data_IF_114131530317
#
_entry.id   IF_114131530317
#
_cell.length_a   1.000
_cell.length_b   1.000
_cell.length_c   1.000
_cell.angle_alpha   90.00
_cell.angle_beta   90.00
_cell.angle_gamma   90.00
#
_symmetry.space_group_name_H-M   'P 1'
#
loop_
_entity.id
_entity.type
_entity.pdbx_description
1 polymer ?
#
# COMPACT_ATOMS: atom_id res chain seq x y z
N UNK A 1 33.56 -2.27 13.06
CA UNK A 1 32.30 -1.70 13.49
C UNK A 1 31.31 -2.96 13.62
N UNK A 2 30.45 -2.96 14.85
CA UNK A 2 29.65 -3.37 15.61
C UNK A 2 28.67 -3.34 14.50
N UNK A 3 27.69 -4.37 14.22
CA UNK A 3 26.59 -4.58 13.35
C UNK A 3 25.15 -4.58 14.24
N UNK A 4 24.67 -3.66 14.62
CA UNK A 4 23.71 -3.53 15.10
C UNK A 4 22.87 -4.73 15.36
N UNK A 5 22.82 -6.01 16.04
CA UNK A 5 21.90 -6.86 16.06
C UNK A 5 20.42 -6.86 15.30
N UNK A 6 19.63 -5.73 15.70
CA UNK A 6 18.14 -5.73 15.11
C UNK A 6 18.89 -5.61 13.34
N UNK A 7 19.38 -4.93 13.00
CA UNK A 7 19.94 -4.84 11.40
C UNK A 7 20.12 -6.46 10.97
N UNK A 8 21.08 -7.45 11.32
CA UNK A 8 21.19 -8.48 11.25
C UNK A 8 19.64 -9.18 11.34
N UNK A 9 19.14 -9.27 12.40
CA UNK A 9 17.59 -9.81 12.38
C UNK A 9 16.62 -9.40 11.08
N UNK A 10 16.41 -8.27 11.00
CA UNK A 10 15.71 -7.61 9.65
C UNK A 10 16.58 -8.41 8.45
N UNK A 11 17.57 -7.84 8.24
CA UNK A 11 17.90 -8.49 7.17
C UNK A 11 17.96 -9.69 6.74
N UNK A 12 17.55 -10.85 7.83
CA UNK A 12 17.59 -12.09 7.71
C UNK A 12 16.05 -12.34 7.26
N UNK A 13 15.03 -11.52 8.46
CA UNK A 13 13.47 -11.42 8.37
C UNK A 13 13.61 -11.14 6.62
N UNK A 14 13.86 -10.13 6.05
CA UNK A 14 13.69 -9.52 4.53
C UNK A 14 14.01 -10.18 3.58
N UNK A 15 15.10 -11.15 3.81
CA UNK A 15 15.77 -12.54 3.05
C UNK A 15 14.90 -13.75 2.60
N UNK A 16 14.44 -14.25 4.24
CA UNK A 16 13.64 -15.41 3.99
C UNK A 16 11.91 -15.27 3.65
N UNK A 17 12.02 -13.82 4.15
CA UNK A 17 10.47 -13.40 3.54
C UNK A 17 10.33 -13.16 1.92
N UNK A 18 11.64 -12.85 1.34
CA UNK A 18 11.31 -12.64 -0.18
C UNK A 18 11.87 -13.93 -1.18
N UNK A 19 12.50 -14.91 -0.12
CA UNK A 19 12.99 -16.20 -0.85
C UNK A 19 11.48 -16.82 -0.52
N UNK A 20 10.79 -16.79 0.71
CA UNK A 20 9.17 -17.31 0.37
C UNK A 20 8.51 -17.20 -0.37
N UNK A 21 8.39 -16.15 -0.73
CA UNK A 21 7.49 -14.89 -1.88
C UNK A 21 8.05 -15.52 -3.32
N UNK A 22 8.96 -15.72 -3.49
CA UNK A 22 9.35 -16.19 -4.52
C UNK A 22 8.90 -18.07 -5.09
N UNK A 23 9.24 -18.49 -3.75
CA UNK A 23 9.06 -19.87 -3.82
C UNK A 23 7.30 -20.61 -3.85
N UNK A 24 6.38 -19.54 -3.20
CA UNK A 24 4.93 -19.57 -3.00
C UNK A 24 4.84 -19.15 -4.41
N UNK A 25 5.51 -18.14 -5.79
CA UNK A 25 4.73 -17.49 -6.80
C UNK A 25 5.38 -18.69 -7.71
N UNK A 26 6.52 -20.13 -7.60
CA UNK A 26 6.82 -20.71 -8.31
C UNK A 26 5.99 -21.94 -8.27
N UNK A 27 5.63 -22.30 -7.03
CA UNK A 27 4.41 -23.25 -6.52
C UNK A 27 3.05 -22.81 -7.10
N UNK A 28 2.96 -21.72 -7.58
CA UNK A 28 1.75 -21.15 -7.75
C UNK A 28 1.45 -21.42 -9.63
N UNK A 29 2.64 -20.88 -9.73
CA UNK A 29 2.88 -21.09 -11.40
C UNK A 29 3.09 -22.16 -11.64
N UNK A 30 3.35 -23.12 -11.25
CA UNK A 30 3.66 -24.58 -11.19
C UNK A 30 2.48 -24.94 -11.24
N UNK A 31 1.39 -24.65 -10.58
CA UNK A 31 -0.05 -25.13 -10.37
C UNK A 31 -0.75 -24.77 -11.35
N UNK A 32 -0.87 -23.71 -11.73
CA UNK A 32 -1.49 -23.23 -12.88
C UNK A 32 -1.10 -23.58 -14.06
N UNK A 33 0.40 -24.41 -14.34
CA UNK A 33 0.60 -24.86 -15.69
C UNK A 33 0.08 -26.52 -15.21
N UNK A 34 0.40 -27.10 -14.39
CA UNK A 34 -0.40 -28.34 -14.25
C UNK A 34 -2.14 -28.62 -14.16
N UNK A 35 -2.92 -28.04 -13.49
CA UNK A 35 -4.57 -27.52 -13.48
C UNK A 35 -4.92 -26.88 -14.44
N UNK A 36 -4.18 -27.34 -15.89
CA UNK A 36 -4.45 -26.71 -17.00
C UNK A 36 -5.91 -26.82 -17.44
N UNK A 37 -7.19 -27.27 -16.79
CA UNK A 37 -8.13 -27.80 -17.13
C UNK A 37 -9.53 -26.52 -17.90
N UNK A 38 -10.05 -27.18 -18.29
CA UNK A 38 -11.01 -26.35 -18.88
C UNK A 38 -12.15 -25.46 -18.14
N UNK A 39 -11.94 -25.26 -16.84
CA UNK A 39 -12.62 -24.34 -16.13
C UNK A 39 -11.80 -22.52 -16.11
N UNK A 40 -10.47 -22.89 -16.89
CA UNK A 40 -9.77 -21.68 -16.82
C UNK A 40 -10.58 -20.64 -17.64
N UNK A 41 -11.16 -20.90 -18.82
CA UNK A 41 -11.78 -20.58 -19.76
C UNK A 41 -13.31 -19.68 -18.81
N UNK A 42 -13.34 -19.57 -17.85
CA UNK A 42 -14.61 -18.78 -16.70
C UNK A 42 -14.85 -17.46 -16.40
N UNK A 43 -13.36 -17.11 -16.88
CA UNK A 43 -12.94 -15.55 -16.98
C UNK A 43 -12.55 -14.46 -18.13
N UNK A 44 -13.05 -14.21 -18.57
CA UNK A 44 -12.10 -13.48 -19.84
C UNK A 44 -11.33 -12.41 -19.16
N UNK A 45 -9.84 -12.70 -19.41
CA UNK A 45 -8.80 -11.91 -18.69
C UNK A 45 -8.44 -11.72 -17.39
N UNK A 46 -9.58 -12.93 -16.72
CA UNK A 46 -8.69 -12.93 -15.04
C UNK A 46 -7.44 -13.94 -15.03
N UNK A 47 -6.78 -14.53 -15.92
CA UNK A 47 -5.40 -15.12 -16.26
C UNK A 47 -4.13 -14.00 -16.29
N UNK A 48 -4.67 -12.70 -17.07
CA UNK A 48 -3.88 -11.87 -17.01
C UNK A 48 -3.93 -11.05 -15.91
N UNK A 49 -5.09 -10.80 -14.70
CA UNK A 49 -5.14 -10.18 -14.13
C UNK A 49 -4.07 -10.88 -12.80
N UNK A 50 -4.13 -12.19 -12.59
CA UNK A 50 -3.53 -12.71 -11.57
C UNK A 50 -2.02 -12.72 -11.79
N UNK A 51 -1.97 -13.33 -12.96
CA UNK A 51 -0.46 -12.55 -13.81
C UNK A 51 0.35 -11.08 -13.06
N UNK A 52 -0.19 -10.09 -13.33
CA UNK A 52 0.40 -8.99 -12.94
C UNK A 52 0.36 -8.82 -11.62
N UNK A 53 -0.62 -9.06 -10.76
CA UNK A 53 -0.45 -9.49 -9.63
C UNK A 53 0.63 -10.36 -9.17
N UNK A 54 0.68 -11.19 -9.43
CA UNK A 54 1.92 -12.87 -9.00
C UNK A 54 3.08 -11.91 -9.83
N UNK A 55 3.74 -10.55 -11.01
CA UNK A 55 4.55 -10.10 -11.12
C UNK A 55 4.92 -8.90 -10.50
N UNK A 56 3.61 -8.40 -9.86
CA UNK A 56 3.77 -7.55 -8.57
C UNK A 56 4.49 -7.99 -7.86
N UNK A 57 4.11 -9.28 -6.54
CA UNK A 57 4.45 -9.54 -5.61
C UNK A 57 6.04 -10.62 -5.96
N UNK A 58 6.42 -10.80 -6.71
CA UNK A 58 7.41 -11.31 -8.00
C UNK A 58 8.38 -10.07 -7.67
N UNK A 59 8.09 -8.84 -8.14
CA UNK A 59 8.94 -7.52 -8.08
C UNK A 59 8.94 -7.51 -6.55
N UNK A 60 8.34 -7.48 -5.57
CA UNK A 60 8.21 -7.00 -4.11
C UNK A 60 9.61 -8.20 -3.78
N UNK A 61 9.29 -9.25 -3.72
CA UNK A 61 10.15 -10.19 -3.14
C UNK A 61 10.88 -10.11 -3.69
N UNK A 62 11.50 -10.03 -4.96
CA UNK A 62 13.23 -9.87 -5.14
C UNK A 62 13.55 -8.63 -4.50
N UNK A 63 12.89 -7.26 -4.00
CA UNK A 63 13.20 -6.26 -4.09
C UNK A 63 13.43 -6.49 -2.13
N UNK A 64 12.86 -7.14 -1.58
CA UNK A 64 13.02 -7.65 -0.17
C UNK A 64 14.16 -8.43 0.14
N UNK A 65 14.38 -9.36 -0.98
CA UNK A 65 15.63 -10.45 -0.82
C UNK A 65 16.94 -9.56 -0.89
N UNK A 66 16.50 -8.69 -1.90
CA UNK A 66 17.92 -7.79 -2.44
C UNK A 66 17.96 -6.95 -1.10
N UNK A 67 17.28 -6.07 -1.07
CA UNK A 67 17.02 -5.33 0.61
C UNK A 67 17.63 -6.01 1.62
N UNK A 68 17.50 -7.06 2.24
CA UNK A 68 17.91 -7.77 3.06
C UNK A 68 19.82 -8.31 2.95
N UNK A 69 20.08 -8.31 1.77
CA UNK A 69 21.53 -8.59 1.37
C UNK A 69 21.97 -7.14 1.36
N UNK A 70 21.24 -5.95 0.99
CA UNK A 70 21.61 -5.12 0.93
C UNK A 70 21.96 -4.06 2.93
N UNK A 71 21.17 -4.60 3.36
CA UNK A 71 21.79 -4.49 5.11
C UNK A 71 22.38 -5.19 5.14
N UNK A 72 23.08 -6.69 5.32
CA UNK A 72 23.99 -6.92 5.45
C UNK A 72 25.19 -5.89 5.04
N UNK A 73 25.56 -5.77 4.00
CA UNK A 73 26.39 -4.50 3.44
C UNK A 73 26.47 -3.03 3.90
N UNK A 74 25.34 -3.00 5.09
CA UNK A 74 24.88 -1.65 5.68
C UNK A 74 24.77 -0.23 4.52
N UNK A 75 24.21 -1.08 3.39
CA UNK A 75 23.74 0.39 2.29
C UNK A 75 23.04 1.29 3.15
N UNK A 76 23.16 2.76 2.90
CA UNK A 76 22.08 3.62 3.50
C UNK A 76 20.53 3.82 2.62
N UNK A 77 20.88 3.15 1.14
CA UNK A 77 19.51 2.76 0.43
C UNK A 77 18.49 1.81 1.13
N UNK A 78 19.34 1.09 1.53
CA UNK A 78 18.45 -0.51 2.10
C UNK A 78 17.95 0.15 3.68
N UNK A 79 18.23 0.77 3.81
CA UNK A 79 17.73 1.68 5.57
C UNK A 79 15.98 2.09 5.22
N UNK A 80 16.50 3.07 3.82
CA UNK A 80 15.21 3.83 3.34
C UNK A 80 14.12 2.72 2.61
N UNK A 81 14.63 1.55 2.28
CA UNK A 81 13.58 0.69 1.07
C UNK A 81 13.10 -0.28 2.33
N UNK A 82 13.71 -0.69 3.60
CA UNK A 82 13.21 -1.31 4.96
C UNK A 82 12.29 -0.08 5.66
N UNK A 83 12.35 0.91 5.57
CA UNK A 83 11.06 1.81 6.39
C UNK A 83 10.17 1.92 5.08
N UNK A 84 10.36 1.83 4.07
CA UNK A 84 9.01 2.34 3.14
C UNK A 84 8.35 0.35 3.41
N UNK A 85 9.21 -0.54 3.05
CA UNK A 85 8.53 -1.65 3.31
C UNK A 85 7.54 -2.07 4.43
N UNK A 86 8.54 -1.78 5.54
CA UNK A 86 7.90 -1.66 6.61
C UNK A 86 6.59 -1.04 6.97
N UNK A 87 6.59 0.40 6.68
CA UNK A 87 5.05 1.47 6.51
C UNK A 87 4.34 0.59 6.09
N UNK A 88 4.62 0.21 4.74
CA UNK A 88 3.81 -0.36 3.71
C UNK A 88 3.21 -1.87 4.55
N UNK A 89 4.08 -2.63 4.85
CA UNK A 89 3.28 -3.53 5.94
C UNK A 89 3.02 -3.24 7.00
N UNK A 90 3.12 -2.24 7.70
CA UNK A 90 1.99 -1.98 8.57
C UNK A 90 0.47 -1.21 8.39
N UNK A 91 0.31 -0.52 7.20
CA UNK A 91 -0.86 -0.54 6.62
C UNK A 91 -1.50 -1.37 6.04
N UNK A 92 -0.80 -2.38 5.40
CA UNK A 92 -1.95 -3.33 5.19
C UNK A 92 -2.34 -4.54 6.16
N UNK A 93 -1.45 -4.29 6.61
CA UNK A 93 -2.03 -5.50 8.10
C UNK A 93 -2.55 -4.65 9.09
N UNK A 94 -2.45 -3.45 9.15
CA UNK A 94 -3.52 -3.19 9.98
C UNK A 94 -4.90 -2.80 8.99
N UNK A 95 -4.69 -2.69 7.74
CA UNK A 95 -5.86 -2.61 7.13
C UNK A 95 -6.48 -3.97 7.46
N UNK A 96 -5.73 -5.18 7.31
CA UNK A 96 -6.19 -6.65 7.15
C UNK A 96 -6.83 -7.01 9.03
N UNK A 97 -6.28 -6.14 9.81
CA UNK A 97 -6.31 -6.52 11.24
C UNK A 97 -8.33 -5.73 10.71
N UNK A 98 -8.33 -4.17 10.80
CA UNK A 98 -9.74 -3.37 11.04
C UNK A 98 -10.58 -4.61 9.88
N UNK A 99 -10.40 -5.35 8.61
CA UNK A 99 -11.43 -5.53 7.81
C UNK A 99 -11.76 -6.79 8.98
N UNK A 100 -10.86 -7.72 9.69
CA UNK A 100 -11.36 -8.97 10.08
C UNK A 100 -12.60 -8.35 11.34
N UNK A 101 -12.06 -7.27 12.48
CA UNK A 101 -12.32 -6.51 13.34
C UNK A 101 -14.01 -6.40 12.75
N UNK A 102 -14.10 -5.78 11.77
CA UNK A 102 -15.44 -5.77 11.10
C UNK A 102 -16.19 -6.57 10.71
N UNK A 103 -15.48 -7.43 10.22
CA UNK A 103 -16.27 -8.85 9.63
C UNK A 103 -17.10 -9.54 10.65
N UNK A 104 -16.51 -9.39 12.05
CA UNK A 104 -17.30 -10.14 13.40
C UNK A 104 -18.02 -9.81 13.34
N UNK A 105 -18.63 -8.76 13.04
CA UNK A 105 -20.53 -8.36 13.16
C UNK A 105 -21.15 -8.17 11.57
N UNK A 106 -20.69 -8.27 10.79
CA UNK A 106 -21.24 -7.98 9.44
C UNK A 106 -21.04 -8.97 8.66
N UNK A 107 -20.23 -9.75 8.80
CA UNK A 107 -20.03 -10.94 7.84
C UNK A 107 -21.46 -11.79 7.95
N UNK A 108 -21.88 -12.28 6.52
CA UNK A 108 -23.24 -13.29 5.89
C UNK A 108 -22.87 -14.40 6.52
N UNK A 109 -24.11 -15.35 7.41
CA UNK A 109 -23.14 -16.46 7.82
C UNK A 109 -23.22 -17.67 6.73
N UNK A 110 -21.62 -18.31 7.27
CA UNK A 110 -21.34 -19.37 6.72
C UNK A 110 -22.14 -20.88 6.31
N UNK A 111 -23.22 -21.19 5.59
CA UNK A 111 -23.63 -22.20 5.51
C UNK A 111 -22.70 -23.54 6.09
N UNK A 112 -23.56 -24.45 6.96
CA UNK A 112 -22.11 -25.59 7.51
C UNK A 112 -21.16 -25.18 8.86
N UNK A 113 -21.11 -23.41 9.03
CA UNK A 113 -20.15 -23.33 10.06
C UNK A 113 -21.07 -22.83 11.11
N UNK A 114 -20.76 -23.06 12.37
CA UNK A 114 -20.78 -22.61 13.58
C UNK A 114 -20.81 -20.89 13.81
N UNK A 115 -21.43 -20.38 13.85
CA UNK A 115 -21.19 -18.47 14.34
C UNK A 115 -20.46 -18.45 15.25
N UNK A 116 -19.94 -19.43 16.70
CA UNK A 116 -19.37 -18.78 17.36
C UNK A 116 -17.84 -19.58 16.74
N UNK A 117 -17.43 -20.37 15.55
CA UNK A 117 -16.44 -20.65 14.90
C UNK A 117 -15.99 -19.60 14.03
N UNK A 118 -16.93 -19.15 13.56
CA UNK A 118 -17.14 -18.25 12.57
C UNK A 118 -16.09 -16.48 13.26
N UNK A 119 -16.90 -16.35 14.14
CA UNK A 119 -16.32 -15.25 15.21
C UNK A 119 -14.71 -15.50 15.66
N UNK A 120 -14.72 -16.93 15.73
CA UNK A 120 -13.11 -17.19 16.44
C UNK A 120 -12.45 -17.08 15.06
N UNK A 121 -12.49 -17.30 14.35
CA UNK A 121 -11.54 -17.29 12.94
C UNK A 121 -11.61 -15.91 12.77
N UNK A 122 -12.50 -14.82 12.75
CA UNK A 122 -12.40 -13.56 12.52
C UNK A 122 -11.31 -13.08 13.52
N UNK A 123 -11.51 -13.30 14.49
CA UNK A 123 -10.68 -12.51 15.95
C UNK A 123 -9.74 -13.09 16.24
N UNK A 124 -8.82 -14.29 15.57
CA UNK A 124 -7.76 -14.87 15.24
C UNK A 124 -6.98 -14.33 14.48
N UNK A 125 -7.84 -13.93 13.14
CA UNK A 125 -7.20 -13.58 11.90
C UNK A 125 -6.73 -11.78 12.50
N UNK A 126 -7.43 -11.24 12.83
CA UNK A 126 -7.60 -9.63 13.53
C UNK A 126 -6.21 -9.49 14.40
N UNK A 127 -6.48 -11.00 15.32
CA UNK A 127 -4.89 -11.01 15.98
C UNK A 127 -3.52 -11.12 15.83
N UNK A 128 -3.58 -11.70 14.50
CA UNK A 128 -2.45 -11.92 14.02
C UNK A 128 -2.11 -11.06 13.24
N UNK A 129 -3.16 -10.38 12.56
CA UNK A 129 -2.77 -8.95 11.40
C UNK A 129 -2.17 -8.53 12.12
N UNK A 130 -2.79 -7.61 13.08
CA UNK A 130 -2.64 -6.67 14.66
C UNK A 130 -1.47 -6.90 14.60
N UNK A 131 -0.65 -8.23 15.06
CA UNK A 131 0.39 -8.45 16.16
C UNK A 131 1.14 -8.64 14.43
N UNK A 132 1.35 -8.64 12.96
CA UNK A 132 2.70 -8.21 12.27
C UNK A 132 1.98 -6.77 12.20
N UNK A 133 1.34 -6.07 12.16
CA UNK A 133 1.22 -4.39 12.32
C UNK A 133 2.19 -4.01 13.05
N UNK A 134 2.37 -4.24 14.61
CA UNK A 134 3.00 -4.06 15.37
C UNK A 134 4.58 -4.63 15.49
N UNK A 135 4.56 -5.22 15.15
CA UNK A 135 5.54 -6.07 13.94
C UNK A 135 6.95 -4.99 12.85
N UNK A 136 5.75 -4.67 12.19
CA UNK A 136 5.83 -3.57 11.24
C UNK A 136 6.75 -2.17 11.43
N UNK A 137 5.57 -1.80 12.70
CA UNK A 137 5.98 -0.63 13.19
C UNK A 137 7.09 -0.55 14.38
N UNK A 138 7.36 -1.41 14.67
CA UNK A 138 8.20 -1.64 15.86
C UNK A 138 9.84 -1.72 14.82
N UNK A 139 9.69 -2.33 13.77
CA UNK A 139 10.78 -1.85 12.66
C UNK A 139 11.19 -0.43 12.25
N UNK A 140 9.77 0.44 12.09
CA UNK A 140 10.19 1.40 11.61
C UNK A 140 10.74 2.37 12.77
N UNK A 141 10.47 2.16 13.87
CA UNK A 141 10.67 2.75 14.92
C UNK A 141 12.10 2.64 15.35
N UNK A 142 12.83 0.96 15.00
CA UNK A 142 14.02 0.84 15.28
C UNK A 142 15.18 1.38 14.27
N UNK A 143 14.52 1.11 12.87
CA UNK A 143 15.86 2.19 11.84
C UNK A 143 15.51 3.39 12.02
N UNK A 144 14.87 4.14 12.71
CA UNK A 144 14.94 5.28 13.12
C UNK A 144 15.51 5.93 14.56
N UNK A 145 16.06 5.03 15.29
CA UNK A 145 16.99 5.13 16.07
C UNK A 145 18.46 5.90 15.79
N UNK A 146 18.88 6.87 17.01
CA UNK A 146 19.51 7.63 16.57
C UNK A 146 21.27 6.60 16.41
N UNK A 147 21.29 5.90 17.39
CA UNK A 147 22.57 5.07 17.43
C UNK A 147 22.61 3.73 15.92
N UNK A 148 21.25 3.44 15.25
CA UNK A 148 21.16 2.78 14.13
C UNK A 148 21.87 3.57 12.96
N UNK A 149 21.01 4.90 12.77
CA UNK A 149 21.55 5.87 11.87
C UNK A 149 22.60 6.12 11.95
N UNK A 150 23.41 6.33 13.29
CA UNK A 150 24.77 6.62 13.21
C UNK A 150 25.52 5.60 12.64
N UNK A 151 25.32 4.33 12.98
CA UNK A 151 26.03 3.21 12.53
C UNK A 151 26.23 3.22 11.03
N UNK A 152 24.67 3.45 10.21
CA UNK A 152 24.78 3.45 8.85
C UNK A 152 26.00 4.56 8.04
N UNK A 153 25.39 5.60 9.66
CA UNK A 153 26.41 6.76 8.95
C UNK A 153 27.93 7.02 8.66
N UNK A 154 28.35 5.98 9.89
CA UNK A 154 29.59 5.64 10.00
C UNK A 154 30.00 4.38 8.68
N UNK A 155 29.33 3.29 8.54
CA UNK A 155 29.40 2.89 7.59
C UNK A 155 29.19 3.29 6.16
N UNK A 156 28.71 4.69 5.95
CA UNK A 156 29.17 5.13 4.47
C UNK A 156 29.89 5.85 4.48
N UNK A 157 30.36 6.15 5.76
CA UNK A 157 31.74 7.19 5.80
C UNK A 157 32.98 6.47 5.31
N UNK A 158 32.63 4.89 5.82
CA UNK A 158 34.37 4.03 6.00
C UNK A 158 33.98 3.73 4.25
N UNK A 159 32.84 3.87 3.30
CA UNK A 159 32.98 3.65 1.94
C UNK A 159 33.14 4.50 1.50
N UNK A 160 34.09 5.83 1.48
CA UNK A 160 34.45 6.62 0.47
C UNK A 160 34.76 6.79 -1.36
N UNK A 161 34.43 5.67 -1.60
CA UNK A 161 34.91 5.91 -3.39
C UNK A 161 33.72 4.51 -3.80
N UNK A 162 32.29 3.94 -3.26
CA UNK A 162 32.09 2.80 -3.77
C UNK A 162 30.59 2.94 -4.23
N UNK A 163 30.46 3.83 -3.63
CA UNK A 163 28.66 4.87 -3.65
C UNK A 163 28.69 5.53 -4.52
N UNK A 164 29.09 5.00 -5.78
CA UNK A 164 29.43 6.20 -7.42
C UNK A 164 27.93 7.29 -7.16
N UNK A 165 26.46 6.45 -7.05
CA UNK A 165 25.08 6.48 -7.63
C UNK A 165 24.57 7.99 -6.19
N UNK A 166 25.39 7.86 -5.01
CA UNK A 166 25.28 9.08 -3.85
C UNK A 166 24.85 9.86 -4.88
N UNK A 167 26.83 10.66 -5.41
CA UNK A 167 26.82 11.23 -6.48
C UNK A 167 25.74 12.41 -7.12
N UNK A 168 25.45 11.38 -8.02
CA UNK A 168 24.20 11.73 -9.22
C UNK A 168 23.00 11.89 -8.53
N UNK A 169 22.32 11.29 -7.45
CA UNK A 169 21.27 11.96 -7.10
C UNK A 169 21.36 13.13 -6.24
N UNK A 170 22.45 12.98 -5.71
CA UNK A 170 22.32 14.18 -4.30
C UNK A 170 23.92 15.13 -4.36
N UNK A 171 24.47 15.55 -5.42
CA UNK A 171 25.25 16.50 -5.83
C UNK A 171 25.10 17.68 -4.80
N UNK A 172 25.57 17.37 -3.47
CA UNK A 172 25.34 18.93 -2.84
C UNK A 172 24.92 19.22 -1.34
N UNK A 173 24.40 17.85 -0.87
CA UNK A 173 24.38 17.87 0.78
C UNK A 173 25.49 17.14 1.45
N UNK A 174 26.71 18.14 1.63
CA UNK A 174 27.24 17.63 2.76
C UNK A 174 26.98 17.90 3.99
N UNK A 175 26.08 18.39 4.62
CA UNK A 175 25.42 18.16 5.87
C UNK A 175 24.49 16.63 5.90
N UNK A 176 25.06 15.65 6.59
CA UNK A 176 23.89 15.08 7.43
C UNK A 176 22.82 15.27 8.06
N UNK A 177 22.00 16.24 7.22
CA UNK A 177 21.22 16.76 8.47
C UNK A 177 19.80 15.53 9.03
N UNK A 178 19.86 15.35 10.07
CA UNK A 178 18.94 14.22 10.60
C UNK A 178 17.64 14.26 9.24
N UNK A 179 17.16 13.33 8.73
CA UNK A 179 16.11 12.77 7.87
C UNK A 179 14.99 13.00 9.00
N UNK A 180 13.96 13.99 8.49
CA UNK A 180 12.88 14.19 9.55
C UNK A 180 11.85 13.28 9.60
N UNK A 181 11.43 12.38 10.51
CA UNK A 181 10.25 11.36 10.40
C UNK A 181 9.30 11.83 9.20
N UNK A 182 9.02 13.47 9.31
CA UNK A 182 7.60 13.62 8.51
C UNK A 182 8.48 14.06 6.88
N UNK A 183 9.87 13.53 6.21
CA UNK A 183 10.53 13.22 5.27
C UNK A 183 10.17 12.43 4.98
N UNK A 184 10.12 11.30 5.65
CA UNK A 184 10.30 9.54 5.60
C UNK A 184 8.53 9.56 4.99
N UNK A 185 7.89 10.42 6.12
CA UNK A 185 6.21 9.57 5.76
C UNK A 185 5.68 10.58 4.44
N UNK A 186 6.75 11.77 3.93
CA UNK A 186 6.47 12.23 2.42
C UNK A 186 6.94 11.05 1.18
N UNK A 187 8.16 10.67 1.64
CA UNK A 187 8.75 9.24 0.61
C UNK A 187 7.92 8.72 0.77
N UNK A 188 7.40 7.73 1.39
CA UNK A 188 5.78 6.81 1.63
C UNK A 188 5.06 6.99 1.01
N UNK A 189 4.56 8.48 1.04
CA UNK A 189 3.22 8.82 0.66
C UNK A 189 3.39 9.13 -1.24
N UNK A 190 4.91 9.25 -1.30
CA UNK A 190 5.04 9.43 -2.56
C UNK A 190 4.93 8.23 -3.61
N UNK A 191 5.61 7.26 -2.53
CA UNK A 191 5.31 5.17 -3.27
C UNK A 191 4.12 5.03 -3.21
N UNK A 192 3.23 5.63 -2.31
CA UNK A 192 1.59 5.46 -2.31
C UNK A 192 0.84 5.72 -3.44
N UNK A 193 1.31 7.19 -3.70
CA UNK A 193 0.57 7.69 -4.95
C UNK A 193 1.00 6.90 -6.38
N UNK A 194 2.43 6.52 -6.46
CA UNK A 194 2.27 5.82 -7.62
C UNK A 194 1.49 4.43 -7.56
N UNK A 195 1.40 3.73 -6.49
CA UNK A 195 0.86 2.06 -6.11
C UNK A 195 -0.51 2.65 -6.72
N UNK A 196 -1.20 3.78 -6.50
CA UNK A 196 -2.58 4.36 -6.06
C UNK A 196 -2.85 5.03 -7.72
N UNK A 197 -2.06 5.24 -8.32
CA UNK A 197 -1.96 5.56 -10.10
C UNK A 197 -1.88 4.05 -10.74
N UNK A 198 -0.88 3.48 -10.21
CA UNK A 198 -0.85 1.90 -11.17
C UNK A 198 -2.46 1.34 -10.69
N UNK A 199 -3.21 1.66 -9.54
CA UNK A 199 -4.43 0.85 -9.56
C UNK A 199 -5.64 1.61 -9.92
N UNK A 200 -5.59 2.94 -9.97
CA UNK A 200 -6.41 3.70 -10.96
C UNK A 200 -6.52 3.06 -12.78
N UNK A 201 -4.40 3.12 -13.61
CA UNK A 201 -5.02 2.58 -14.60
C UNK A 201 -5.35 1.15 -14.78
N UNK A 202 -5.76 0.26 -13.45
CA UNK A 202 -6.26 -0.99 -13.22
C UNK A 202 -7.41 -1.14 -13.81
N UNK A 203 -8.01 -0.58 -12.73
CA UNK A 203 -9.56 0.08 -13.14
C UNK A 203 -10.33 0.76 -14.21
N UNK A 204 -9.36 1.93 -14.65
CA UNK A 204 -9.76 2.51 -15.81
C UNK A 204 -10.23 1.58 -17.28
N UNK A 205 -9.24 0.25 -17.24
CA UNK A 205 -8.87 -1.03 -18.12
C UNK A 205 -9.86 -1.64 -18.14
N UNK A 206 -10.34 -1.97 -16.70
CA UNK A 206 -11.72 -2.88 -16.29
C UNK A 206 -13.12 -1.93 -16.67
N UNK A 207 -12.59 -0.71 -17.34
CA UNK A 207 -14.28 0.08 -17.05
C UNK A 207 -14.87 -0.10 -15.94
N UNK A 208 -14.52 0.39 -14.47
CA UNK A 208 -14.89 -0.03 -13.26
C UNK A 208 -15.81 1.37 -13.13
N UNK A 209 -17.22 1.14 -12.95
CA UNK A 209 -18.06 2.68 -12.51
C UNK A 209 -17.34 3.44 -11.56
N UNK A 210 -16.57 4.28 -11.79
CA UNK A 210 -16.50 5.52 -10.63
C UNK A 210 -16.96 6.26 -9.59
N UNK A 211 -16.59 6.34 -8.31
CA UNK A 211 -17.79 7.03 -7.52
C UNK A 211 -16.88 8.44 -7.28
N UNK A 212 -17.36 9.19 -7.96
CA UNK A 212 -16.69 10.80 -7.69
C UNK A 212 -18.01 11.78 -6.73
N UNK A 213 -17.75 12.14 -5.48
CA UNK A 213 -18.38 12.36 -4.35
C UNK A 213 -19.17 12.07 -4.04
N UNK A 214 -19.85 11.16 -4.08
CA UNK A 214 -21.27 9.95 -4.33
C UNK A 214 -22.04 9.93 -5.21
N UNK A 215 -21.56 10.06 -6.70
CA UNK A 215 -21.88 10.28 -7.69
C UNK A 215 -21.47 9.02 -8.36
N UNK A 216 -22.35 8.14 -9.17
CA UNK A 216 -21.65 7.34 -10.27
C UNK A 216 -21.34 7.39 -11.44
N UNK A 217 -20.13 7.17 -11.91
CA UNK A 217 -19.65 7.73 -13.10
C UNK A 217 -19.78 6.87 -13.91
N UNK A 218 -20.15 6.42 -15.02
CA UNK A 218 -20.03 5.37 -15.88
C UNK A 218 -19.46 5.26 -17.09
N UNK A 219 -19.30 4.28 -18.09
CA UNK A 219 -18.61 4.16 -19.59
C UNK A 219 -17.54 5.40 -19.39
N UNK A 220 -17.37 5.98 -20.88
CA UNK A 220 -16.51 6.71 -21.12
C UNK A 220 -15.74 7.97 -20.06
N UNK A 221 -17.29 8.59 -19.52
CA UNK A 221 -16.98 9.40 -18.10
C UNK A 221 -15.90 8.78 -17.09
N UNK A 222 -16.45 7.37 -16.84
CA UNK A 222 -15.07 7.17 -15.70
C UNK A 222 -14.07 6.48 -16.07
N UNK A 223 -13.93 6.03 -16.84
CA UNK A 223 -12.32 5.49 -17.58
C UNK A 223 -11.73 7.22 -17.84
N UNK A 224 -12.24 8.54 -18.43
CA UNK A 224 -11.48 9.75 -18.47
C UNK A 224 -11.00 10.36 -16.71
N UNK A 225 -12.27 10.27 -15.99
CA UNK A 225 -12.47 10.17 -14.63
C UNK A 225 -10.79 9.57 -14.15
N UNK A 226 -10.78 8.21 -14.26
CA UNK A 226 -9.68 7.59 -13.51
C UNK A 226 -8.46 7.40 -13.98
N UNK A 227 -8.15 8.01 -15.34
CA UNK A 227 -6.89 8.07 -16.14
C UNK A 227 -6.05 9.75 -15.90
N UNK A 228 -7.12 10.88 -15.61
CA UNK A 228 -7.07 11.91 -14.66
C UNK A 228 -6.32 11.79 -13.65
N UNK A 229 -7.11 10.85 -12.94
CA UNK A 229 -6.53 10.65 -11.02
C UNK A 229 -5.35 10.13 -11.01
N UNK A 230 -5.26 8.89 -12.31
CA UNK A 230 -3.76 8.48 -12.28
C UNK A 230 -2.57 9.58 -12.60
N UNK A 231 -2.94 10.72 -13.79
CA UNK A 231 -2.36 11.54 -13.61
C UNK A 231 -2.12 11.83 -12.90
N UNK A 232 -2.55 12.65 -11.73
CA UNK A 232 -2.48 13.23 -10.38
C UNK A 232 -1.69 12.77 -9.70
N UNK A 233 -1.94 11.45 -9.25
CA UNK A 233 -1.47 10.69 -8.79
C UNK A 233 0.27 10.73 -9.13
N UNK A 234 0.20 10.10 -10.05
CA UNK A 234 1.61 9.84 -11.01
C UNK A 234 2.47 11.34 -10.39
N UNK A 235 1.84 12.30 -10.93
CA UNK A 235 2.09 13.52 -10.89
C UNK A 235 3.11 14.38 -9.35
N UNK A 236 1.77 13.80 -8.55
CA UNK A 236 2.00 14.14 -7.10
C UNK A 236 2.88 13.66 -6.54
N UNK A 237 3.30 11.58 -6.71
CA UNK A 237 4.20 10.97 -6.66
C UNK A 237 5.79 11.39 -6.76
N UNK A 238 5.35 11.71 -8.29
CA UNK A 238 7.03 12.37 -8.98
C UNK A 238 7.35 13.85 -8.35
N UNK A 239 6.86 14.89 -8.17
CA UNK A 239 6.84 15.96 -7.73
C UNK A 239 7.15 16.07 -6.16
N UNK A 240 6.66 14.68 -5.40
CA UNK A 240 7.30 14.23 -4.33
C UNK A 240 8.35 14.15 -3.22
N UNK A 241 8.37 12.92 -5.02
CA UNK A 241 10.12 12.79 -5.26
C UNK A 241 11.25 13.58 -5.24
N UNK A 242 10.71 14.40 -6.30
CA UNK A 242 11.65 15.33 -6.58
C UNK A 242 11.73 16.12 -5.96
N UNK A 243 10.30 17.16 -5.30
CA UNK A 243 10.76 17.54 -4.36
C UNK A 243 10.21 19.37 -5.19
N UNK A 244 9.50 18.95 -5.85
CA UNK A 244 8.98 20.00 -7.11
C UNK A 244 7.50 20.54 -6.28
N UNK A 245 7.11 22.26 -6.48
CA UNK A 245 6.47 22.75 -5.40
C UNK A 245 4.86 22.29 -6.30
N UNK A 246 4.55 22.22 -7.94
CA UNK A 246 3.51 22.49 -7.90
C UNK A 246 2.91 20.60 -7.44
N UNK A 247 4.24 19.81 -7.49
CA UNK A 247 3.85 18.41 -7.10
C UNK A 247 3.58 18.06 -5.57
N UNK A 248 4.25 19.26 -5.06
CA UNK A 248 3.63 19.23 -3.49
C UNK A 248 2.13 20.43 -2.99
N UNK A 249 1.93 20.79 -4.14
CA UNK A 249 0.47 21.60 -4.11
C UNK A 249 -0.50 20.58 -4.69
N UNK A 250 -0.19 19.44 -5.50
CA UNK A 250 -1.56 18.62 -5.76
C UNK A 250 -1.36 17.54 -4.89
N UNK A 251 -0.18 17.33 -4.43
CA UNK A 251 -0.44 15.86 -2.91
C UNK A 251 -0.98 16.63 -2.01
N UNK A 252 -1.11 17.97 -1.55
CA UNK A 252 -1.96 18.37 -0.73
C UNK A 252 -3.62 18.48 -1.10
N UNK A 253 -3.81 18.63 -2.32
CA UNK A 253 -4.82 18.95 -3.07
C UNK A 253 -5.67 17.69 -2.61
N UNK A 254 -4.92 16.56 -2.90
CA UNK A 254 -5.78 14.97 -2.99
C UNK A 254 -5.73 14.57 -1.37
N UNK A 255 -4.62 14.76 -0.77
CA UNK A 255 -5.27 14.62 0.50
C UNK A 255 -6.45 15.46 1.30
N UNK A 256 -6.84 16.68 0.97
CA UNK A 256 -7.88 17.65 1.26
C UNK A 256 -8.86 16.70 0.26
N UNK A 257 -8.78 16.63 -0.99
CA UNK A 257 -9.94 15.34 -1.64
C UNK A 257 -10.54 14.15 -0.88
N UNK A 258 -9.16 13.47 -0.26
CA UNK A 258 -9.38 12.40 0.13
C UNK A 258 -10.49 12.68 2.13
N UNK A 259 -10.09 14.00 2.37
CA UNK A 259 -10.78 14.30 3.86
C UNK A 259 -12.32 14.77 3.34
N UNK A 260 -12.47 14.95 2.17
CA UNK A 260 -13.80 16.03 1.62
C UNK A 260 -15.13 14.64 1.43
N UNK A 261 -14.01 13.42 0.95
CA UNK A 261 -14.70 12.17 0.37
C UNK A 261 -15.61 11.38 1.89
N UNK A 262 -14.13 11.67 3.01
CA UNK A 262 -14.73 11.05 4.23
C UNK A 262 -15.79 11.63 5.06
N UNK A 263 -15.66 13.12 5.06
CA UNK A 263 -16.80 13.68 5.06
C UNK A 263 -17.77 13.47 4.93
N UNK A 264 -18.13 13.84 3.46
CA UNK A 264 -19.44 13.07 2.36
C UNK A 264 -20.04 11.80 3.30
N UNK A 265 -19.03 11.02 3.72
CA UNK A 265 -19.84 9.68 4.46
C UNK A 265 -20.57 9.77 5.72
N UNK A 266 -20.60 11.28 6.25
CA UNK A 266 -21.19 11.72 7.11
C UNK A 266 -22.36 12.57 6.97
N UNK A 267 -22.78 12.54 5.41
CA UNK A 267 -24.10 13.41 4.86
C UNK A 267 -25.12 12.40 4.50
N UNK A 268 -26.30 12.49 5.21
CA UNK A 268 -27.56 11.49 5.19
C UNK A 268 -27.99 10.87 3.81
N UNK A 269 -27.81 9.57 3.62
CA UNK A 269 -28.35 9.19 2.01
C UNK A 269 -26.89 9.17 1.18
N UNK A 270 -25.70 9.27 1.72
CA UNK A 270 -24.54 9.09 0.99
C UNK A 270 -24.01 7.58 1.20
N UNK A 271 -24.17 6.72 2.10
CA UNK A 271 -24.32 5.19 2.17
C UNK A 271 -25.18 4.85 1.51
N UNK A 272 -26.37 4.73 1.07
CA UNK A 272 -27.45 4.45 0.81
C UNK A 272 -27.26 4.49 -0.92
N UNK A 273 -26.16 5.59 -1.24
CA UNK A 273 -25.80 5.64 -2.92
C UNK A 273 -24.46 4.65 -3.20
N UNK A 274 -23.91 4.69 -1.99
CA UNK A 274 -22.85 3.46 -2.21
C UNK A 274 -23.22 2.27 -2.25
N UNK A 275 -23.95 1.59 -1.30
CA UNK A 275 -25.08 0.47 -1.46
C UNK A 275 -25.37 0.20 -3.01
N UNK A 276 -25.75 1.20 -3.39
CA UNK A 276 -26.22 0.96 -4.93
C UNK A 276 -25.48 0.86 -5.60
N UNK A 277 -24.34 1.54 -5.65
CA UNK A 277 -23.16 1.36 -6.66
C UNK A 277 -22.65 0.06 -6.50
N UNK A 278 -22.35 -0.48 -5.23
CA UNK A 278 -21.73 -1.85 -5.37
C UNK A 278 -22.93 -2.76 -5.73
N UNK A 279 -24.31 -2.46 -5.68
CA UNK A 279 -25.20 -3.49 -6.58
C UNK A 279 -25.10 -3.96 -7.67
N UNK A 280 -24.82 -2.40 -8.72
CA UNK A 280 -24.19 -2.18 -9.89
C UNK A 280 -23.01 -2.94 -10.32
N UNK A 281 -22.27 -2.82 -9.56
CA UNK A 281 -20.77 -3.76 -9.36
C UNK A 281 -21.24 -5.10 -9.24
N UNK A 282 -21.86 -5.55 -8.25
CA UNK A 282 -22.03 -7.09 -7.82
C UNK A 282 -23.28 -7.45 -9.21
N UNK A 283 -24.12 -6.75 -9.21
CA UNK A 283 -24.76 -7.21 -10.79
C UNK A 283 -24.00 -7.31 -11.92
N UNK A 284 -22.66 -6.57 -12.38
CA UNK A 284 -21.87 -6.70 -13.12
C UNK A 284 -20.98 -7.66 -13.51
N UNK A 285 -20.86 -8.39 -12.31
CA UNK A 285 -19.18 -9.25 -11.82
C UNK A 285 -20.40 -10.52 -11.56
N UNK A 286 -21.51 -10.66 -10.74
CA UNK A 286 -22.28 -11.66 -10.51
C UNK A 286 -21.78 -13.01 -11.64
N UNK A 287 -21.38 -13.24 -12.61
CA UNK A 287 -21.16 -14.25 -13.70
C UNK A 287 -19.87 -14.41 -13.28
N UNK A 288 -18.78 -13.90 -12.14
CA UNK A 288 -17.57 -14.17 -12.13
C UNK A 288 -17.20 -15.61 -10.93
N UNK A 289 -16.76 -16.55 -11.01
CA UNK A 289 -17.04 -17.68 -9.68
C UNK A 289 -16.68 -17.22 -9.21
N UNK A 290 -17.59 -17.70 -7.90
CA UNK A 290 -17.58 -17.03 -6.68
C UNK A 290 -18.00 -15.72 -6.21
N UNK A 291 -18.96 -14.94 -7.29
CA UNK A 291 -19.10 -13.54 -7.28
C UNK A 291 -20.45 -13.65 -6.73
N UNK A 292 -20.97 -14.60 -6.91
CA UNK A 292 -22.57 -14.80 -5.72
C UNK A 292 -22.77 -14.70 -4.28
N UNK A 293 -21.47 -15.41 -3.61
CA UNK A 293 -21.23 -15.56 -2.67
C UNK A 293 -20.38 -14.72 -1.74
N UNK A 294 -19.26 -14.30 -2.41
CA UNK A 294 -18.47 -13.40 -1.63
C UNK A 294 -18.72 -11.51 -1.30
N UNK A 295 -20.00 -11.57 -1.94
CA UNK A 295 -20.19 -10.07 -1.43
C UNK A 295 -21.55 -9.66 -1.57
N UNK A 296 -22.14 -9.44 -0.43
CA UNK A 296 -23.44 -8.92 0.20
C UNK A 296 -23.42 -7.39 -0.30
N UNK A 297 -24.01 -6.67 -0.81
CA UNK A 297 -23.94 -5.42 -1.32
C UNK A 297 -23.47 -4.11 0.24
N UNK A 298 -24.35 -4.79 1.33
CA UNK A 298 -24.33 -4.49 2.52
C UNK A 298 -22.98 -4.41 3.46
N UNK A 299 -22.39 -5.81 3.35
CA UNK A 299 -21.07 -5.96 3.91
C UNK A 299 -20.06 -4.98 3.22
N UNK A 300 -20.20 -4.62 2.10
CA UNK A 300 -19.66 -4.24 1.21
C UNK A 300 -19.72 -2.82 1.36
N UNK A 301 -20.53 -2.34 1.51
CA UNK A 301 -21.01 -0.96 1.47
C UNK A 301 -20.08 -0.77 2.75
N UNK A 302 -20.61 -0.90 3.83
CA UNK A 302 -19.94 -0.88 5.53
C UNK A 302 -18.17 -1.18 5.72
N UNK A 303 -17.82 -2.09 4.93
CA UNK A 303 -16.30 -2.53 4.76
C UNK A 303 -15.83 -1.35 3.91
N UNK A 304 -16.24 -0.50 3.11
CA UNK A 304 -15.56 0.43 2.00
C UNK A 304 -16.02 1.70 2.70
N UNK A 305 -16.68 2.20 3.56
CA UNK A 305 -16.93 3.00 4.61
C UNK A 305 -16.13 3.15 5.89
N UNK A 306 -15.84 2.15 6.43
CA UNK A 306 -15.04 1.85 7.19
C UNK A 306 -13.30 2.07 6.94
N UNK A 307 -12.81 1.40 5.70
CA UNK A 307 -11.89 1.38 4.76
C UNK A 307 -11.78 3.33 4.19
N UNK A 308 -12.47 3.82 3.96
CA UNK A 308 -13.05 5.34 3.54
C UNK A 308 -12.52 5.98 4.95
N UNK A 309 -13.34 5.65 6.35
CA UNK A 309 -12.99 6.62 7.26
C UNK A 309 -11.58 6.05 7.89
N UNK A 310 -10.76 4.99 7.67
CA UNK A 310 -9.09 5.03 7.85
C UNK A 310 -8.31 5.53 6.98
N UNK A 311 -8.78 5.79 5.69
CA UNK A 311 -8.23 6.27 4.63
C UNK A 311 -8.34 7.43 5.24
N UNK A 312 -9.13 8.01 5.63
CA UNK A 312 -8.80 9.37 6.15
C UNK A 312 -8.37 10.42 6.87
N UNK A 313 -7.98 9.46 8.11
CA UNK A 313 -7.55 9.37 9.36
C UNK A 313 -5.97 9.23 8.61
N UNK A 314 -5.29 8.17 7.67
CA UNK A 314 -4.14 8.17 6.99
C UNK A 314 -3.74 9.31 6.43
N UNK A 315 -4.67 9.99 5.70
CA UNK A 315 -4.92 11.47 4.64
C UNK A 315 -4.65 12.63 5.66
N UNK A 316 -5.49 12.89 6.90
CA UNK A 316 -5.25 14.01 8.09
C UNK A 316 -3.91 13.75 8.45
N UNK A 317 -3.23 12.78 8.67
CA UNK A 317 -1.93 12.61 9.23
C UNK A 317 -0.95 13.40 7.92
N UNK A 318 -0.81 12.59 7.02
CA UNK A 318 -0.18 12.67 6.00
C UNK A 318 -0.11 14.18 5.09
N UNK A 319 -1.83 14.65 5.19
CA UNK A 319 -1.51 16.27 5.48
C UNK A 319 -0.88 17.21 6.45
N UNK A 320 -1.13 16.65 7.64
CA UNK A 320 -0.57 17.42 8.64
C UNK A 320 1.05 17.15 8.25
N UNK A 321 1.60 16.45 7.98
CA UNK A 321 2.80 16.05 7.60
C UNK A 321 3.54 16.82 6.72
N UNK A 322 3.33 17.30 5.92
CA UNK A 322 2.72 18.16 4.34
C UNK A 322 2.89 19.53 4.66
N UNK A 323 2.32 19.66 5.78
CA UNK A 323 1.94 21.29 6.20
C UNK A 323 3.23 21.58 6.73
N UNK A 324 3.68 20.93 7.77
CA UNK A 324 4.68 20.59 8.95
C UNK A 324 5.89 20.56 8.18
N UNK A 325 5.96 20.07 6.95
CA UNK A 325 7.42 19.96 5.70
C UNK A 325 7.76 21.03 5.34
N UNK A 326 6.42 22.10 4.81
CA UNK A 326 6.75 22.85 4.15
C UNK A 326 7.86 23.53 3.89
N UNK A 327 8.13 24.07 5.07
CA UNK A 327 9.33 25.22 4.79
C UNK A 327 10.54 24.59 4.59
N UNK A 328 10.82 23.37 4.73
CA UNK A 328 11.87 22.84 4.57
C UNK A 328 12.18 22.06 3.49
N UNK A 329 10.75 21.50 2.88
CA UNK A 329 10.96 20.84 1.35
C UNK A 329 10.83 21.98 0.37
N UNK A 330 10.45 23.19 0.17
CA UNK A 330 10.22 24.49 -0.63
C UNK A 330 11.45 25.08 -0.32
N UNK A 331 12.35 24.85 0.38
CA UNK A 331 13.57 25.72 0.19
C UNK A 331 14.98 24.82 -0.48
N UNK A 332 14.45 23.52 -0.43
CA UNK A 332 15.92 22.24 -1.04
C UNK A 332 15.41 22.12 -2.35
N UNK A 333 14.58 22.69 -2.77
CA UNK A 333 14.07 22.85 -4.98
C UNK A 333 13.94 24.52 -5.18
#
# INVERSE_FOLDING_TARGET
MRRPVGVIVAGILLLLSGLCGLLLIAVQIATMLITHSANAAMVPHGELVLLIFDGFIFAISVLSAWTGIALFRMRTWARYVTLVLAALGACFTGLAMMVCLLLLNTAPPVPNLAPATEHQVFLIAALVYGVMMLIAVFWIVYFNLASVRQAFAQAAAARHGEDAYGHVLLQGQHEHAPVSIAQIVVWITGVLFFLGGFSMVFLAWRQFPGFVLGWIVSGLGALLFDLLWACLLFYAGLGLLLRWRAGWIVAVFLQLYSLLSVFLLLLPGYPARMIHAMQIISSRYSSMPGGATAFSPETNARFLMAGSALSGAIALVILIALVYCRRRYLRAA
#
